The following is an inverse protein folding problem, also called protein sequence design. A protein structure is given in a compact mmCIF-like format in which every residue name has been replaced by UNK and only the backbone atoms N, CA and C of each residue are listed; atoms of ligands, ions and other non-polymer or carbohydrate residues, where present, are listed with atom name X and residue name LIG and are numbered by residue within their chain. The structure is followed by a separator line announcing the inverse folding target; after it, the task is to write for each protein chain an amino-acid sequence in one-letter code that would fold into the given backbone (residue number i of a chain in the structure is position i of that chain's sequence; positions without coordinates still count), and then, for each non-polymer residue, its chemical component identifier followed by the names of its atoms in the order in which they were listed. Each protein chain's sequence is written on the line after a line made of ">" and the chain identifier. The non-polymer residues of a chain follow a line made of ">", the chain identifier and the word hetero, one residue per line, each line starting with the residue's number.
data_IF_857225709764
#
_entry.id   IF_857225709764
#
_cell.length_a   1.000
_cell.length_b   1.000
_cell.length_c   1.000
_cell.angle_alpha   90.00
_cell.angle_beta   90.00
_cell.angle_gamma   90.00
#
_symmetry.space_group_name_H-M   'P 1'
#
loop_
_entity.id
_entity.type
_entity.pdbx_description
1 polymer ?
#
# COMPACT_ATOMS: atom_id res chain seq x y z
N UNK A 1 17.27 19.83 1.52
CA UNK A 1 16.49 18.43 1.07
C UNK A 1 17.94 17.69 1.39
N UNK A 2 17.09 16.80 2.11
CA UNK A 2 18.28 15.45 2.99
C UNK A 2 18.58 15.16 1.79
N UNK A 3 20.26 14.35 2.07
CA UNK A 3 21.22 13.50 0.93
C UNK A 3 19.68 12.49 0.66
N UNK A 4 19.87 12.04 -0.40
CA UNK A 4 18.49 11.17 -0.80
C UNK A 4 18.96 9.68 0.14
N UNK A 5 20.22 9.42 0.53
CA UNK A 5 20.90 8.49 1.18
C UNK A 5 19.86 7.90 2.56
N UNK A 6 20.19 8.88 3.27
CA UNK A 6 19.34 9.67 4.33
C UNK A 6 17.81 9.70 4.40
N UNK A 7 17.33 10.10 3.41
CA UNK A 7 15.59 10.01 3.20
C UNK A 7 15.31 8.28 2.45
N UNK A 8 16.19 7.81 1.71
CA UNK A 8 16.21 6.17 1.85
C UNK A 8 16.22 5.41 3.41
N UNK A 9 17.80 5.95 4.02
CA UNK A 9 17.29 4.95 5.35
C UNK A 9 15.91 5.50 6.52
N UNK A 10 16.02 6.41 6.28
CA UNK A 10 14.62 7.07 7.07
C UNK A 10 13.45 6.56 6.33
N UNK A 11 13.00 6.26 5.15
CA UNK A 11 12.03 5.09 4.69
C UNK A 11 12.07 3.48 5.11
N UNK A 12 13.14 3.06 5.13
CA UNK A 12 13.24 1.75 5.49
C UNK A 12 13.42 1.77 6.94
N UNK A 13 13.92 2.65 7.73
CA UNK A 13 13.58 2.25 8.86
C UNK A 13 12.33 2.57 9.51
N UNK A 14 11.33 3.43 9.43
CA UNK A 14 10.06 3.66 9.25
C UNK A 14 9.14 2.47 9.13
N UNK A 15 9.54 1.88 7.66
CA UNK A 15 8.59 0.93 7.37
C UNK A 15 9.22 -0.57 8.23
N UNK A 16 10.67 -0.63 8.43
CA UNK A 16 10.91 -1.92 9.32
C UNK A 16 9.97 -1.81 10.52
N UNK A 17 10.17 -0.46 11.28
CA UNK A 17 9.49 0.16 12.75
C UNK A 17 8.02 -0.43 12.11
N UNK A 18 7.32 -0.15 11.16
CA UNK A 18 5.90 -0.44 10.64
C UNK A 18 5.29 -1.97 10.82
N UNK A 19 6.57 -2.54 10.06
CA UNK A 19 6.79 -4.19 10.36
C UNK A 19 6.90 -4.73 11.87
N UNK A 20 7.52 -4.27 12.78
CA UNK A 20 7.91 -5.09 13.98
C UNK A 20 6.70 -4.59 14.52
N UNK A 21 5.89 -3.25 14.83
CA UNK A 21 4.95 -2.81 15.89
C UNK A 21 3.61 -3.65 15.30
N UNK A 22 3.79 -4.20 13.64
CA UNK A 22 1.85 -4.89 13.24
C UNK A 22 2.25 -6.24 13.91
N UNK A 23 3.80 -6.85 13.58
CA UNK A 23 4.28 -8.08 13.91
C UNK A 23 4.05 -7.86 16.12
N UNK A 24 4.00 -7.02 16.59
CA UNK A 24 3.92 -7.32 17.82
C UNK A 24 2.73 -7.08 18.34
N UNK A 25 1.63 -6.15 17.81
CA UNK A 25 0.45 -6.59 17.96
C UNK A 25 -0.58 -7.53 17.54
N UNK A 26 0.12 -8.66 16.24
CA UNK A 26 -0.60 -9.78 15.74
C UNK A 26 -0.39 -10.55 17.14
N UNK A 27 1.06 -10.47 17.70
CA UNK A 27 1.23 -11.26 18.93
C UNK A 27 0.64 -11.62 19.91
N UNK A 28 0.12 -9.90 20.48
CA UNK A 28 -0.55 -10.05 21.57
C UNK A 28 -2.22 -10.02 21.22
N UNK A 29 -2.44 -9.66 20.24
CA UNK A 29 -4.34 -9.53 20.44
C UNK A 29 -4.77 -10.61 19.06
N UNK A 30 -3.53 -11.50 18.35
CA UNK A 30 -4.03 -12.42 17.45
C UNK A 30 -5.63 -12.11 16.77
N UNK A 31 -5.28 -10.69 16.36
CA UNK A 31 -6.44 -9.90 15.22
C UNK A 31 -6.74 -10.76 13.55
N UNK A 32 -7.72 -10.68 13.39
CA UNK A 32 -7.91 -11.09 12.40
C UNK A 32 -7.00 -11.05 10.62
N UNK A 33 -6.36 -11.65 10.69
CA UNK A 33 -5.28 -11.87 9.16
C UNK A 33 -5.00 -10.56 8.32
N UNK A 34 -6.45 -10.42 7.54
CA UNK A 34 -7.01 -9.09 6.99
C UNK A 34 -6.53 -7.56 7.37
N UNK A 35 -7.53 -7.78 8.70
CA UNK A 35 -7.13 -6.17 8.91
C UNK A 35 -5.61 -5.70 9.30
N UNK A 36 -4.52 -7.41 10.00
CA UNK A 36 -3.11 -6.66 9.95
C UNK A 36 -2.76 -6.38 8.40
N UNK A 37 -3.28 -6.94 7.12
CA UNK A 37 -3.22 -6.70 6.15
C UNK A 37 -3.33 -5.31 5.53
N UNK A 38 -4.58 -4.89 5.81
CA UNK A 38 -4.98 -3.79 5.69
C UNK A 38 -4.07 -2.25 6.22
N UNK A 39 -3.92 -2.56 7.13
CA UNK A 39 -2.71 -2.03 8.34
C UNK A 39 -1.96 -1.39 7.64
N UNK A 40 -1.01 -2.97 7.61
CA UNK A 40 -0.21 -2.70 6.69
C UNK A 40 0.52 -1.79 5.27
N UNK A 41 -1.01 -2.46 4.26
CA UNK A 41 -0.98 -1.70 3.23
C UNK A 41 -1.13 -0.39 3.38
N UNK A 42 -2.11 0.58 4.03
CA UNK A 42 -2.21 1.93 4.65
C UNK A 42 -0.84 2.65 4.92
N UNK A 43 -0.62 2.05 5.97
CA UNK A 43 0.72 2.23 6.43
C UNK A 43 1.95 2.55 5.65
N UNK A 44 2.07 1.24 4.86
CA UNK A 44 2.87 1.72 3.01
C UNK A 44 2.57 2.53 2.63
N UNK A 45 1.22 3.02 2.21
CA UNK A 45 1.02 3.96 1.60
C UNK A 45 1.17 5.18 1.69
N UNK A 46 0.64 5.26 3.49
CA UNK A 46 0.98 6.59 3.92
C UNK A 46 2.31 7.17 3.91
N UNK A 47 3.70 6.49 4.00
CA UNK A 47 4.66 6.47 3.89
C UNK A 47 5.37 6.98 2.44
N UNK A 48 4.59 6.12 1.10
CA UNK A 48 5.05 6.64 -0.06
C UNK A 48 4.29 8.11 -0.25
N UNK A 49 2.85 8.21 0.35
CA UNK A 49 2.77 9.33 0.08
C UNK A 49 3.43 10.44 0.08
N UNK A 50 4.57 10.42 1.18
CA UNK A 50 5.51 11.49 1.29
C UNK A 50 6.68 11.36 0.31
N UNK A 51 6.54 10.56 -0.43
CA UNK A 51 7.53 10.67 -1.83
C UNK A 51 7.62 12.35 -2.23
N UNK A 52 6.76 12.85 -2.62
CA UNK A 52 7.41 14.29 -3.02
C UNK A 52 7.86 15.08 -2.34
N UNK A 53 7.70 14.81 -1.28
CA UNK A 53 8.39 15.71 -0.26
C UNK A 53 10.17 15.35 0.37
N UNK A 54 10.36 13.94 0.07
CA UNK A 54 11.37 13.61 0.06
C UNK A 54 12.60 13.11 -0.92
N UNK A 55 12.05 12.93 -1.63
CA UNK A 55 13.02 12.52 -3.06
C UNK A 55 12.59 14.03 -3.96
N UNK A 56 13.62 14.46 -4.50
CA UNK A 56 14.20 15.30 -6.00
C UNK A 56 14.15 14.58 -7.13
N UNK A 57 14.58 13.39 -6.98
CA UNK A 57 14.46 12.50 -8.63
C UNK A 57 13.81 11.23 -8.13
N UNK A 58 13.58 10.34 -9.32
CA UNK A 58 12.74 9.30 -8.64
C UNK A 58 13.83 7.98 -8.75
N UNK A 59 14.53 8.00 -8.84
CA UNK A 59 15.78 6.88 -8.44
C UNK A 59 16.02 6.46 -7.47
N UNK A 60 15.68 7.27 -6.55
CA UNK A 60 15.80 6.38 -5.09
C UNK A 60 14.04 5.77 -4.72
N UNK A 61 13.25 6.31 -5.02
CA UNK A 61 11.80 5.66 -4.91
C UNK A 61 11.89 4.13 -6.04
N UNK A 62 12.86 4.32 -7.14
CA UNK A 62 12.70 3.27 -8.16
C UNK A 62 14.04 2.31 -6.88
N UNK A 63 14.69 2.69 -6.68
CA UNK A 63 15.39 1.41 -6.45
C UNK A 63 14.69 0.79 -4.63
N UNK A 64 14.74 1.74 -4.18
CA UNK A 64 13.30 1.22 -2.87
C UNK A 64 12.47 0.06 -3.32
N UNK A 65 11.74 0.34 -4.31
CA UNK A 65 10.50 -0.27 -5.10
C UNK A 65 11.68 -1.63 -6.23
N UNK A 66 12.33 -1.69 -6.74
CA UNK A 66 13.52 -2.74 -6.56
C UNK A 66 13.68 -3.81 -5.99
N UNK A 67 14.08 -2.81 -4.74
CA UNK A 67 14.92 -4.09 -3.60
C UNK A 67 13.45 -4.43 -2.76
N UNK A 68 12.74 -3.81 -2.65
CA UNK A 68 11.18 -4.10 -1.89
C UNK A 68 10.48 -5.39 -2.53
N UNK A 69 10.39 -5.47 -4.04
CA UNK A 69 10.01 -6.81 -5.01
C UNK A 69 11.08 -7.74 -4.95
N UNK A 70 12.61 -7.51 -5.54
CA UNK A 70 13.56 -8.55 -5.10
C UNK A 70 13.63 -9.38 -3.51
N UNK A 71 13.19 -8.67 -2.52
CA UNK A 71 12.79 -9.42 -1.58
C UNK A 71 11.64 -9.81 -1.34
N UNK A 72 10.82 -9.29 -1.55
CA UNK A 72 9.44 -10.00 -1.91
C UNK A 72 9.83 -11.37 -2.37
N UNK A 73 10.34 -11.02 -3.43
CA UNK A 73 10.13 -12.45 -4.58
C UNK A 73 11.56 -13.78 -3.95
N UNK A 74 11.81 -12.97 -3.09
CA UNK A 74 13.33 -14.10 -2.43
C UNK A 74 12.42 -15.08 -1.36
N UNK A 75 11.56 -14.57 -0.56
CA UNK A 75 10.62 -14.89 0.23
C UNK A 75 9.71 -15.83 -0.39
N UNK A 76 9.17 -15.62 -1.43
CA UNK A 76 8.44 -16.42 -2.65
C UNK A 76 8.60 -17.52 -2.96
N UNK A 77 9.70 -17.49 -3.78
CA UNK A 77 10.26 -18.32 -5.03
C UNK A 77 11.36 -18.72 -3.90
N UNK A 78 12.13 -18.63 -2.85
CA UNK A 78 13.18 -19.39 -1.77
C UNK A 78 12.61 -19.95 -1.04
N UNK A 79 12.80 -21.34 -0.87
CA UNK A 79 12.12 -22.31 0.43
C UNK A 79 12.68 -21.91 1.67
N UNK A 80 13.92 -21.61 1.42
CA UNK A 80 14.58 -21.24 2.80
C UNK A 80 14.01 -20.06 3.73
N UNK A 81 13.53 -18.79 2.60
CA UNK A 81 13.09 -17.57 3.18
C UNK A 81 12.03 -18.01 3.88
N UNK A 82 11.24 -18.29 2.67
CA UNK A 82 9.43 -18.98 2.94
C UNK A 82 9.05 -19.63 4.40
N UNK A 83 10.11 -20.37 4.73
CA UNK A 83 10.04 -21.10 5.95
C UNK A 83 10.38 -20.19 7.25
N UNK A 84 10.84 -19.07 7.29
CA UNK A 84 11.48 -18.40 8.10
C UNK A 84 10.39 -17.60 8.29
N UNK A 85 9.95 -16.47 7.35
CA UNK A 85 9.04 -15.45 6.89
C UNK A 85 7.88 -15.46 6.35
N UNK A 86 7.46 -16.50 6.10
CA UNK A 86 6.22 -17.00 5.10
C UNK A 86 5.43 -16.49 5.84
N UNK A 87 4.86 -17.10 7.47
CA UNK A 87 3.93 -16.92 8.29
C UNK A 87 3.30 -15.50 8.31
N UNK A 88 3.68 -14.43 8.04
CA UNK A 88 3.48 -13.25 8.03
C UNK A 88 2.81 -12.52 6.16
N UNK A 89 3.04 -13.79 5.20
CA UNK A 89 2.07 -13.49 4.20
C UNK A 89 1.32 -14.56 4.16
N UNK A 90 1.60 -16.19 4.47
CA UNK A 90 0.86 -17.35 4.49
C UNK A 90 -0.67 -17.50 5.32
N UNK A 91 -1.07 -16.27 6.18
CA UNK A 91 -2.47 -16.12 6.90
C UNK A 91 -3.65 -15.93 5.96
N UNK A 92 -3.48 -15.86 4.76
CA UNK A 92 -4.68 -15.80 3.92
C UNK A 92 -4.48 -16.43 2.53
N UNK A 93 -5.39 -17.55 2.29
CA UNK A 93 -5.30 -18.40 1.22
C UNK A 93 -5.81 -17.69 -0.04
N UNK A 94 -5.51 -16.78 -0.54
CA UNK A 94 -5.38 -15.55 -2.00
C UNK A 94 -4.10 -15.59 -2.26
N UNK A 95 -3.27 -16.33 -3.38
CA UNK A 95 -1.52 -15.64 -3.86
C UNK A 95 -1.87 -14.52 -4.28
N UNK A 96 -1.81 -13.26 -3.76
CA UNK A 96 -2.31 -11.90 -4.05
C UNK A 96 -1.15 -11.32 -4.09
N UNK A 97 -0.76 -10.90 -5.70
CA UNK A 97 0.46 -10.36 -6.43
C UNK A 97 0.23 -9.03 -5.65
N UNK A 98 -0.31 -8.44 -5.31
CA UNK A 98 -0.34 -6.99 -4.65
C UNK A 98 0.65 -6.31 -3.91
N UNK A 99 1.11 -7.55 -2.82
CA UNK A 99 2.51 -6.64 -2.53
C UNK A 99 3.52 -7.01 -3.18
N UNK A 100 3.87 -7.12 -4.28
CA UNK A 100 4.96 -7.09 -5.83
C UNK A 100 4.02 -5.58 -6.45
N UNK A 101 3.21 -5.68 -7.05
CA UNK A 101 2.69 -4.72 -7.65
C UNK A 101 2.38 -3.13 -7.05
N UNK A 102 2.52 -3.29 -5.91
CA UNK A 102 2.11 -2.21 -4.82
C UNK A 102 3.51 -1.36 -4.86
N UNK A 103 4.67 -1.64 -4.82
CA UNK A 103 6.38 -0.87 -5.12
C UNK A 103 6.09 -0.53 -6.43
N UNK A 104 5.96 -1.40 -7.05
CA UNK A 104 5.75 -1.24 -9.05
C UNK A 104 4.93 0.12 -9.04
N UNK A 105 3.89 -0.33 -8.96
CA UNK A 105 3.05 1.06 -9.19
C UNK A 105 3.51 2.01 -8.16
N UNK A 106 4.19 2.60 -7.27
CA UNK A 106 4.31 3.60 -6.54
C UNK A 106 5.75 3.88 -7.22
N UNK A 107 6.72 3.12 -7.84
CA UNK A 107 7.78 3.74 -8.53
C UNK A 107 7.67 4.12 -9.80
N UNK A 108 6.75 3.68 -10.68
CA UNK A 108 5.79 3.92 -11.73
C UNK A 108 5.34 5.44 -11.82
N UNK A 109 4.10 5.27 -10.96
CA UNK A 109 3.45 6.75 -10.55
C UNK A 109 3.95 7.80 -10.52
N UNK A 110 5.23 7.88 -9.39
CA UNK A 110 6.04 8.84 -9.37
C UNK A 110 7.00 9.23 -10.76
N UNK A 111 7.42 8.05 -10.84
CA UNK A 111 8.26 8.46 -12.03
C UNK A 111 7.39 9.12 -13.29
N UNK A 112 6.20 8.47 -13.31
CA UNK A 112 5.39 9.30 -14.31
C UNK A 112 4.78 10.74 -14.27
N UNK A 113 4.59 10.92 -12.97
CA UNK A 113 3.89 11.88 -12.15
C UNK A 113 5.14 13.12 -12.48
N UNK A 114 6.31 13.31 -13.15
CA UNK A 114 7.40 14.11 -13.45
C UNK A 114 7.57 15.80 -12.25
N UNK A 115 7.20 15.07 -10.96
CA UNK A 115 7.47 15.98 -9.76
C UNK A 115 6.02 17.03 -9.81
N UNK A 116 5.36 16.82 -10.84
CA UNK A 116 3.66 16.95 -10.48
C UNK A 116 3.12 16.37 -9.14
N UNK A 117 2.54 16.99 -8.30
CA UNK A 117 1.97 16.73 -7.15
C UNK A 117 0.85 15.94 -6.97
N UNK A 118 0.05 16.87 -7.83
CA UNK A 118 -1.46 16.17 -8.12
C UNK A 118 -1.23 15.03 -8.88
N UNK A 119 -0.61 14.68 -9.77
CA UNK A 119 -0.51 12.98 -10.60
C UNK A 119 0.13 12.33 -9.91
N UNK A 120 0.43 12.52 -8.62
CA UNK A 120 1.40 11.36 -7.78
C UNK A 120 0.04 11.31 -6.71
N UNK A 121 -0.40 12.41 -5.89
CA UNK A 121 -1.01 12.13 -4.68
C UNK A 121 -2.43 11.75 -5.15
N UNK A 122 -3.13 12.25 -6.00
CA UNK A 122 -4.06 11.51 -6.34
C UNK A 122 -4.38 9.86 -6.87
N UNK A 123 -3.14 9.08 -7.45
CA UNK A 123 -3.43 7.75 -7.60
C UNK A 123 -3.10 7.22 -6.52
N UNK A 124 -1.82 7.44 -5.83
CA UNK A 124 -1.31 7.26 -4.24
C UNK A 124 -2.27 7.14 -3.08
N UNK A 125 -3.00 8.13 -3.32
CA UNK A 125 -4.62 7.73 -2.34
C UNK A 125 -5.60 7.11 -2.37
N UNK A 126 -5.85 6.48 -3.81
CA UNK A 126 -6.58 5.84 -4.42
C UNK A 126 -5.83 4.45 -4.15
N UNK A 127 -4.47 4.17 -3.95
CA UNK A 127 -4.13 2.80 -3.97
C UNK A 127 -3.99 2.78 -2.39
N UNK A 128 -3.76 3.50 -1.63
CA UNK A 128 -3.38 3.66 -0.58
C UNK A 128 -4.97 3.09 0.24
N UNK A 129 -5.99 4.11 0.15
CA UNK A 129 -7.10 4.15 0.74
C UNK A 129 -8.23 3.57 0.24
N UNK A 130 -8.78 3.63 -1.36
CA UNK A 130 -9.35 2.64 -2.08
C UNK A 130 -9.74 1.40 -1.38
N UNK A 131 -8.68 0.65 -1.97
CA UNK A 131 -8.76 -1.33 -1.68
C UNK A 131 -9.27 -1.47 -0.18
N UNK A 132 -8.30 -0.59 0.37
CA UNK A 132 -8.35 -0.67 2.38
C UNK A 132 -9.97 -0.60 2.41
N UNK A 133 -10.62 0.87 2.41
CA UNK A 133 -11.64 1.04 3.02
C UNK A 133 -13.04 -0.01 2.34
N UNK A 134 -13.01 -0.02 1.02
CA UNK A 134 -14.00 -0.73 0.32
C UNK A 134 -13.53 -2.43 1.40
N UNK A 135 -12.50 -2.88 1.44
CA UNK A 135 -12.45 -4.49 1.76
C UNK A 135 -12.87 -4.13 3.57
N UNK A 136 -12.47 -2.84 4.37
CA UNK A 136 -12.90 -3.16 5.90
C UNK A 136 -14.53 -2.71 5.73
N UNK A 137 -15.35 -1.90 5.07
CA UNK A 137 -16.45 -1.95 4.80
C UNK A 137 -17.37 -3.21 3.69
N UNK A 138 -16.54 -3.82 3.02
CA UNK A 138 -17.06 -5.09 2.69
C UNK A 138 -17.25 -6.27 3.62
N UNK A 139 -16.25 -5.90 4.43
CA UNK A 139 -16.25 -7.54 5.67
C UNK A 139 -17.00 -6.90 6.94
N UNK A 140 -17.60 -5.50 7.26
CA UNK A 140 -18.02 -5.40 8.07
C UNK A 140 -19.52 -5.31 8.14
N UNK A 141 -20.15 -4.49 6.89
CA UNK A 141 -21.21 -4.35 6.41
C UNK A 141 -21.75 -4.75 5.17
N UNK A 142 -20.93 -5.78 4.55
CA UNK A 142 -21.33 -6.29 2.97
C UNK A 142 -22.44 -7.12 3.61
N UNK A 143 -24.06 -6.80 3.86
CA UNK A 143 -25.15 -7.75 3.14
C UNK A 143 -25.87 -7.25 2.04
N UNK A 144 -25.29 -6.64 0.79
CA UNK A 144 -25.67 -6.97 -0.60
C UNK A 144 -24.56 -7.50 -1.16
N UNK A 145 -24.01 -8.89 -1.20
CA UNK A 145 -23.13 -9.52 -1.84
C UNK A 145 -23.33 -9.75 -3.28
N UNK A 146 -22.07 -9.87 -4.28
CA UNK A 146 -22.45 -10.13 -5.73
C UNK A 146 -21.02 -11.42 -5.57
N UNK A 147 -21.56 -11.76 -6.78
CA UNK A 147 -19.71 -13.18 -7.09
C UNK A 147 -19.44 -12.06 -8.33
N UNK A 148 -17.86 -12.22 -8.66
CA UNK A 148 -17.35 -11.68 -9.14
C UNK A 148 -16.08 -12.57 -9.72
N UNK A 149 -15.66 -12.90 -10.50
CA UNK A 149 -14.60 -14.05 -11.22
C UNK A 149 -13.54 -13.59 -10.14
N UNK A 150 -13.45 -12.67 -9.48
CA UNK A 150 -12.36 -12.54 -8.92
C UNK A 150 -12.94 -13.45 -7.11
N UNK A 151 -14.02 -13.33 -7.20
CA UNK A 151 -14.59 -13.54 -5.60
C UNK A 151 -15.72 -13.16 -5.03
N UNK A 152 -16.35 -12.67 -4.31
CA UNK A 152 -16.99 -12.06 -3.63
C UNK A 152 -16.89 -10.45 -3.71
N UNK A 153 -17.93 -9.93 -3.60
CA UNK A 153 -17.81 -8.41 -3.60
C UNK A 153 -19.49 -7.56 -3.06
N UNK A 154 -19.54 -6.40 -2.30
CA UNK A 154 -20.33 -6.00 -1.79
C UNK A 154 -20.74 -4.20 -2.53
N UNK A 155 -21.80 -4.80 -2.37
CA UNK A 155 -22.57 -3.47 -3.11
C UNK A 155 -22.23 -2.06 -1.72
N UNK A 156 -21.90 -2.11 -0.62
CA UNK A 156 -21.50 -1.12 0.15
C UNK A 156 -20.01 -1.09 0.45
N UNK A 157 -19.03 -2.11 -0.10
CA UNK A 157 -17.77 -1.70 -0.39
C UNK A 157 -17.56 -0.96 -1.99
N UNK A 158 -18.22 -1.21 -2.71
CA UNK A 158 -18.25 -0.43 -4.06
C UNK A 158 -18.37 0.78 -3.65
N UNK A 159 -19.45 1.34 -3.07
CA UNK A 159 -19.57 2.49 -2.60
C UNK A 159 -18.67 3.03 -1.80
N UNK A 160 -18.43 2.26 -0.83
CA UNK A 160 -17.46 3.21 -0.45
C UNK A 160 -15.75 3.53 -0.89
N UNK A 161 -15.53 2.61 -1.74
CA UNK A 161 -14.23 2.26 -2.84
C UNK A 161 -14.62 3.73 -3.67
N UNK A 162 -16.02 3.60 -3.96
CA UNK A 162 -16.42 5.16 -4.70
C UNK A 162 -16.21 6.38 -4.18
N UNK A 163 -16.79 6.82 -3.16
CA UNK A 163 -16.36 8.23 -2.38
C UNK A 163 -15.19 8.45 -1.54
N UNK A 164 -14.53 7.32 -1.14
CA UNK A 164 -12.84 7.37 -1.53
C UNK A 164 -12.35 7.83 -2.09
N UNK A 165 -12.61 7.04 -3.47
CA UNK A 165 -11.82 7.60 -4.75
C UNK A 165 -12.34 8.81 -5.41
N UNK A 166 -13.65 9.32 -5.25
CA UNK A 166 -14.01 10.54 -5.42
C UNK A 166 -13.44 11.87 -4.37
N UNK A 167 -13.31 11.33 -3.73
CA UNK A 167 -12.25 12.32 -2.18
C UNK A 167 -10.89 12.21 -2.61
N UNK A 168 -10.64 11.58 -3.00
CA UNK A 168 -9.04 11.30 -3.42
C UNK A 168 -8.64 12.06 -4.60
N UNK A 169 -9.85 12.10 -5.49
CA UNK A 169 -9.26 13.14 -6.37
C UNK A 169 -9.54 14.35 -6.33
N UNK A 170 -11.24 14.74 -5.69
CA UNK A 170 -11.49 16.15 -5.25
C UNK A 170 -11.34 16.82 -4.46
N UNK A 171 -10.27 16.10 -3.49
CA UNK A 171 -9.28 17.12 -2.51
C UNK A 171 -8.47 17.59 -3.20
N UNK A 172 -7.51 16.65 -3.69
CA UNK A 172 -6.41 17.23 -3.93
C UNK A 172 -6.30 18.14 -5.10
N UNK A 173 -7.38 18.06 -6.24
CA UNK A 173 -7.66 18.99 -6.89
C UNK A 173 -8.05 20.45 -6.61
N UNK A 174 -9.13 20.34 -5.55
CA UNK A 174 -9.42 21.68 -5.48
C UNK A 174 -8.44 22.68 -4.36
N UNK A 175 -7.80 21.77 -3.66
CA UNK A 175 -6.63 22.37 -2.51
C UNK A 175 -5.01 22.87 -3.43
N UNK A 176 -4.57 22.07 -4.46
CA UNK A 176 -3.63 21.85 -5.22
C UNK A 176 -3.51 22.76 -6.39
N UNK A 177 -4.84 22.54 -7.44
CA UNK A 177 -4.59 23.41 -9.02
C UNK A 177 -5.30 24.87 -8.19
N UNK A 178 -5.04 26.02 -8.81
CA UNK A 178 -5.44 26.88 -8.73
C UNK A 178 -6.66 27.21 -10.51
N UNK A 179 -7.68 27.40 -9.29
CA UNK A 179 -8.80 27.31 -10.03
C UNK A 179 -8.90 29.15 -10.71
#
# INVERSE_FOLDING_TARGET
>A
MFAPWVSVLFVLSILAGLMLLLREYQHRHSPHPEWVRKLLHVGMGLVTLSFPWLFDSPLPAIGLAMGAIAFLCSIKFIPYFHQRLGSVTDGVARSSWGEVYFPFSVALVFTLSQGNWVYYLIPMLLLTLGDAVAALIGVSYGLHTYSTSEGHKSAEGSIAFFTVAFLSTHVPLLLLTET
#
